data_IF_128996256616
#
_entry.id   IF_128996256616
#
_cell.length_a   1.000
_cell.length_b   1.000
_cell.length_c   1.000
_cell.angle_alpha   90.00
_cell.angle_beta   90.00
_cell.angle_gamma   90.00
#
_symmetry.space_group_name_H-M   'P 1'
#
loop_
_entity.id
_entity.type
_entity.pdbx_description
1 polymer ?
#
# COMPACT_ATOMS: atom_id res chain seq x y z
N UNK A 1 1.57 17.44 -20.28
CA UNK A 1 1.29 18.42 -19.52
C UNK A 1 1.25 17.65 -17.85
N UNK A 2 1.97 17.94 -17.35
CA UNK A 2 1.90 16.92 -15.78
C UNK A 2 0.94 17.64 -15.25
N UNK A 3 0.27 16.45 -14.61
CA UNK A 3 -0.70 16.87 -13.45
C UNK A 3 -0.06 16.31 -12.06
N UNK A 4 0.06 17.38 -11.14
CA UNK A 4 0.62 17.61 -9.73
C UNK A 4 -0.33 17.26 -8.16
N UNK A 5 -0.17 15.82 -7.87
CA UNK A 5 -1.19 15.36 -6.74
C UNK A 5 -0.63 15.61 -5.17
N UNK A 6 -1.29 15.75 -4.58
CA UNK A 6 -0.82 15.77 -3.25
C UNK A 6 -1.53 14.15 -2.53
N UNK A 7 -0.89 13.19 -2.24
CA UNK A 7 -0.95 11.98 -1.54
C UNK A 7 -1.08 11.77 -0.27
N UNK A 8 -0.76 10.22 0.31
CA UNK A 8 -0.38 10.17 1.64
C UNK A 8 -1.56 10.42 2.58
N UNK A 9 -0.78 10.69 3.83
CA UNK A 9 -1.55 11.35 4.94
C UNK A 9 -1.86 13.21 5.04
N UNK A 10 -1.73 13.24 4.04
CA UNK A 10 -1.95 14.77 3.92
C UNK A 10 -3.31 15.06 2.75
N UNK A 11 -3.45 13.85 2.24
CA UNK A 11 -4.29 13.51 1.51
C UNK A 11 -5.47 12.93 2.21
N UNK A 12 -5.74 12.89 3.29
CA UNK A 12 -6.70 12.23 4.35
C UNK A 12 -7.14 12.92 5.35
N UNK A 13 -8.50 13.69 5.19
CA UNK A 13 -9.00 14.74 6.03
C UNK A 13 -9.30 14.27 7.71
N UNK A 14 -9.11 13.06 7.55
CA UNK A 14 -9.15 12.43 9.19
C UNK A 14 -7.66 12.25 9.64
N UNK A 15 -6.65 12.55 8.86
CA UNK A 15 -5.59 11.64 9.51
C UNK A 15 -4.54 11.85 10.27
N UNK A 16 -4.82 13.71 10.34
CA UNK A 16 -4.44 14.76 11.34
C UNK A 16 -4.79 14.91 12.64
N UNK A 17 -5.81 13.82 12.67
CA UNK A 17 -6.65 13.71 14.30
C UNK A 17 -5.73 12.44 15.13
N UNK A 18 -4.91 11.86 14.11
CA UNK A 18 -3.95 10.48 14.75
C UNK A 18 -2.72 10.82 14.50
N UNK A 19 -2.20 12.40 14.45
CA UNK A 19 -0.93 12.68 14.54
C UNK A 19 -0.58 12.98 13.42
N UNK A 20 0.70 13.98 13.51
CA UNK A 20 0.74 15.00 11.81
C UNK A 20 1.55 13.97 11.25
N UNK A 21 0.91 14.26 10.01
CA UNK A 21 2.17 13.54 8.73
C UNK A 21 3.44 14.48 8.81
N UNK A 22 4.51 13.25 8.50
CA UNK A 22 6.27 13.71 8.60
C UNK A 22 6.68 13.96 6.85
N UNK A 23 5.83 13.63 6.42
CA UNK A 23 6.07 14.04 5.00
C UNK A 23 5.40 14.42 4.07
N UNK A 24 5.70 15.02 2.52
CA UNK A 24 4.49 15.18 1.87
C UNK A 24 4.74 14.20 0.28
N UNK A 25 3.66 13.28 0.26
CA UNK A 25 3.79 12.77 -0.87
C UNK A 25 3.33 13.17 -1.82
N UNK A 26 4.32 13.17 -3.29
CA UNK A 26 3.81 14.22 -4.20
C UNK A 26 3.69 13.27 -5.37
N UNK A 27 3.05 13.42 -6.11
CA UNK A 27 2.50 12.63 -7.64
C UNK A 27 2.81 13.63 -8.64
N UNK A 28 3.57 13.01 -9.38
CA UNK A 28 3.79 13.80 -10.81
C UNK A 28 2.96 12.74 -12.22
N UNK A 29 1.64 13.05 -11.95
CA UNK A 29 1.09 12.20 -13.07
C UNK A 29 1.09 12.55 -14.87
N UNK A 30 1.57 11.80 -15.77
CA UNK A 30 1.32 11.76 -16.96
C UNK A 30 0.98 11.32 -17.97
N UNK A 31 1.16 11.54 -19.30
CA UNK A 31 0.36 10.63 -20.24
C UNK A 31 1.40 10.27 -21.32
N UNK A 32 2.51 11.18 -21.14
CA UNK A 32 3.81 11.08 -22.03
C UNK A 32 4.65 10.10 -21.46
N UNK A 33 5.16 8.80 -22.07
CA UNK A 33 6.39 8.32 -21.77
C UNK A 33 7.49 9.25 -21.39
N UNK A 34 7.83 9.90 -22.53
CA UNK A 34 9.13 11.29 -22.29
C UNK A 34 9.01 11.97 -20.80
N UNK A 35 7.19 12.31 -20.78
CA UNK A 35 7.82 13.43 -19.48
C UNK A 35 7.42 12.01 -18.27
N UNK A 36 7.45 11.19 -18.64
CA UNK A 36 7.36 10.29 -17.18
C UNK A 36 8.79 9.55 -17.26
N UNK A 37 9.22 9.77 -18.43
CA UNK A 37 10.83 9.32 -17.96
C UNK A 37 12.30 10.55 -17.83
N UNK A 38 11.70 11.89 -18.02
CA UNK A 38 12.05 12.87 -17.39
C UNK A 38 11.56 13.01 -15.90
N UNK A 39 10.52 12.55 -15.81
CA UNK A 39 10.00 13.16 -14.13
C UNK A 39 11.04 11.84 -13.37
N UNK A 40 11.19 10.52 -14.04
CA UNK A 40 12.02 9.65 -12.85
C UNK A 40 13.82 10.00 -13.01
N UNK A 41 14.38 10.42 -13.97
CA UNK A 41 15.36 11.13 -14.27
C UNK A 41 15.57 12.04 -13.14
N UNK A 42 14.83 12.92 -13.62
CA UNK A 42 15.11 14.15 -12.42
C UNK A 42 15.03 14.05 -11.06
N UNK A 43 13.97 13.08 -10.51
CA UNK A 43 13.30 12.58 -9.25
C UNK A 43 14.08 13.70 -8.23
N UNK A 44 15.24 13.23 -7.86
CA UNK A 44 15.63 13.53 -6.69
C UNK A 44 16.19 15.21 -6.47
N UNK A 45 16.56 15.78 -8.06
CA UNK A 45 16.66 17.51 -8.23
C UNK A 45 14.82 17.60 -7.83
N UNK A 46 14.06 17.20 -8.45
CA UNK A 46 12.55 17.70 -8.24
C UNK A 46 11.97 17.50 -6.30
N UNK A 47 12.77 16.35 -5.58
CA UNK A 47 12.41 15.99 -4.52
C UNK A 47 13.39 17.60 -3.62
N UNK A 48 14.76 17.63 -4.31
CA UNK A 48 15.83 18.09 -3.16
C UNK A 48 14.89 20.11 -3.16
N UNK A 49 14.17 19.65 -4.63
CA UNK A 49 13.67 22.02 -5.12
C UNK A 49 12.35 21.88 -3.58
N UNK A 50 11.54 20.50 -4.38
CA UNK A 50 10.02 20.72 -3.24
C UNK A 50 10.69 20.76 -1.62
N UNK A 51 11.23 19.87 -1.09
CA UNK A 51 12.14 19.70 0.56
C UNK A 51 12.23 21.45 0.74
N UNK A 52 13.18 22.33 -0.14
CA UNK A 52 13.84 23.65 0.44
C UNK A 52 12.38 24.30 0.41
N UNK A 53 11.42 24.58 -0.69
CA UNK A 53 10.18 24.76 -0.70
C UNK A 53 9.62 24.84 0.17
N UNK A 54 9.05 23.57 0.58
CA UNK A 54 8.34 23.28 1.57
C UNK A 54 8.87 23.34 3.17
N UNK A 55 9.76 23.57 3.37
CA UNK A 55 10.24 23.45 4.47
C UNK A 55 10.22 21.94 5.53
N UNK A 56 9.72 20.72 4.32
CA UNK A 56 9.23 19.35 4.63
C UNK A 56 9.96 18.35 3.93
N UNK A 57 10.22 17.14 4.63
CA UNK A 57 10.41 16.06 3.66
C UNK A 57 9.75 16.00 2.45
N UNK A 58 10.03 15.88 1.40
CA UNK A 58 8.85 15.69 -0.12
C UNK A 58 9.58 13.96 -0.32
N UNK A 59 8.26 13.64 -1.38
CA UNK A 59 8.87 11.82 -1.72
C UNK A 59 8.17 11.83 -3.11
N UNK A 60 8.66 12.09 -3.94
CA UNK A 60 8.14 12.23 -5.77
C UNK A 60 7.50 10.87 -5.96
N UNK A 61 6.70 10.39 -6.34
CA UNK A 61 6.35 9.59 -7.33
C UNK A 61 5.51 10.07 -8.84
N UNK A 62 6.72 9.68 -9.69
CA UNK A 62 6.55 9.67 -11.42
C UNK A 62 4.62 8.71 -11.75
N UNK A 63 4.13 9.02 -12.30
CA UNK A 63 2.98 8.21 -13.26
C UNK A 63 2.70 8.00 -14.23
N UNK A 64 3.11 7.27 -14.78
CA UNK A 64 1.56 6.92 -15.87
C UNK A 64 0.41 6.59 -16.22
N UNK A 65 -0.52 7.77 -16.96
CA UNK A 65 -1.87 7.28 -16.34
C UNK A 65 -2.64 6.14 -17.39
N UNK A 66 -2.27 6.37 -18.42
CA UNK A 66 -2.45 5.32 -19.72
C UNK A 66 -2.24 3.65 -19.45
N UNK A 67 -1.10 3.64 -18.24
CA UNK A 67 -0.59 2.33 -17.84
C UNK A 67 -1.18 1.98 -16.50
N UNK A 68 -2.11 1.42 -16.33
CA UNK A 68 -2.43 1.42 -14.98
C UNK A 68 -1.54 0.10 -14.14
N UNK A 69 -1.32 -1.05 -14.87
CA UNK A 69 -0.61 -1.86 -14.56
C UNK A 69 0.52 -1.94 -14.17
N UNK A 70 1.37 -0.51 -14.41
CA UNK A 70 2.63 -0.55 -14.69
C UNK A 70 2.42 -0.05 -12.82
N UNK A 71 3.24 -0.91 -12.45
CA UNK A 71 4.03 -0.87 -10.92
C UNK A 71 3.17 -0.23 -10.03
N UNK A 72 2.41 -0.42 -9.15
CA UNK A 72 1.28 0.93 -8.01
C UNK A 72 0.65 1.56 -8.63
N UNK A 73 0.89 2.05 -9.79
CA UNK A 73 -0.19 2.59 -10.94
C UNK A 73 -1.92 2.37 -10.48
N UNK A 74 -2.44 1.32 -10.20
CA UNK A 74 -3.58 0.48 -9.52
C UNK A 74 -3.70 1.37 -8.25
N UNK A 75 -2.29 0.88 -7.33
CA UNK A 75 -2.93 1.72 -6.37
C UNK A 75 -2.92 2.76 -5.81
N UNK A 76 -1.91 3.55 -6.92
CA UNK A 76 -2.12 5.25 -7.30
C UNK A 76 -3.70 5.39 -7.59
N UNK A 77 -3.87 5.14 -8.19
CA UNK A 77 -5.35 5.52 -8.84
C UNK A 77 -6.53 5.09 -7.98
N UNK A 78 -6.76 4.30 -7.00
CA UNK A 78 -7.63 3.39 -6.06
C UNK A 78 -7.28 4.41 -4.73
N UNK A 79 -5.86 5.35 -4.32
CA UNK A 79 -6.06 5.95 -3.25
C UNK A 79 -6.04 7.67 -3.94
N UNK A 80 -6.07 7.80 -5.24
CA UNK A 80 -5.86 8.93 -5.54
C UNK A 80 -7.63 9.39 -5.89
N UNK A 81 -8.55 8.28 -5.14
CA UNK A 81 -10.04 9.14 -5.31
C UNK A 81 -10.07 9.27 -3.56
N UNK A 82 -9.45 9.75 -2.63
CA UNK A 82 -9.10 9.80 -1.54
C UNK A 82 -8.99 11.82 -2.20
N UNK A 83 -8.39 12.12 -2.71
CA UNK A 83 -7.91 13.58 -3.47
C UNK A 83 -9.13 13.92 -4.29
N UNK A 84 -9.94 14.92 -4.41
CA UNK A 84 -10.83 15.90 -4.59
C UNK A 84 -11.19 15.91 -6.15
N UNK A 85 -9.73 16.29 -6.17
CA UNK A 85 -9.13 17.08 -8.09
C UNK A 85 -9.12 15.82 -8.64
N UNK A 86 -8.86 14.48 -8.53
CA UNK A 86 -8.62 13.42 -9.50
C UNK A 86 -9.71 12.92 -9.67
N UNK A 87 -10.66 12.74 -8.27
CA UNK A 87 -12.20 11.86 -8.69
C UNK A 87 -12.91 12.61 -9.32
N UNK A 88 -12.90 13.87 -9.49
CA UNK A 88 -13.31 15.22 -10.30
C UNK A 88 -13.37 14.92 -11.42
N UNK A 89 -11.23 14.90 -12.14
CA UNK A 89 -11.33 15.05 -13.39
C UNK A 89 -10.48 13.53 -14.38
N UNK A 90 -10.73 12.18 -13.21
CA UNK A 90 -10.45 11.05 -13.76
C UNK A 90 -11.80 9.84 -13.40
N UNK A 91 -12.88 10.50 -12.66
CA UNK A 91 -13.53 9.38 -12.31
C UNK A 91 -14.03 8.06 -13.12
N UNK A 92 -14.11 8.54 -14.41
CA UNK A 92 -13.98 7.61 -15.73
C UNK A 92 -13.48 6.49 -15.51
N UNK A 93 -11.87 6.58 -15.26
CA UNK A 93 -11.38 6.00 -15.30
C UNK A 93 -11.41 4.43 -14.43
N UNK A 94 -11.78 4.61 -12.96
CA UNK A 94 -12.03 4.22 -12.09
C UNK A 94 -12.38 2.40 -12.26
N UNK A 95 -13.72 2.62 -12.41
CA UNK A 95 -14.40 1.48 -12.60
C UNK A 95 -13.59 0.47 -13.48
N UNK A 96 -12.76 0.63 -14.69
CA UNK A 96 -11.78 0.20 -15.83
C UNK A 96 -10.73 -0.20 -15.36
N UNK A 97 -9.95 0.40 -13.78
CA UNK A 97 -8.71 0.15 -13.12
C UNK A 97 -9.22 -1.09 -12.33
N UNK A 98 -10.39 -0.65 -11.17
CA UNK A 98 -10.75 -1.64 -10.49
C UNK A 98 -11.03 -3.03 -11.00
N UNK A 99 -11.80 -3.61 -11.71
CA UNK A 99 -11.83 -4.17 -12.89
C UNK A 99 -10.23 -4.73 -13.11
N UNK A 100 -9.33 -4.36 -13.18
CA UNK A 100 -7.93 -4.65 -13.78
C UNK A 100 -7.09 -4.89 -12.58
N UNK A 101 -7.85 -4.56 -11.57
CA UNK A 101 -6.70 -5.45 -10.26
C UNK A 101 -6.69 -6.87 -9.39
N UNK A 102 -5.71 -7.21 -10.37
CA UNK A 102 -5.64 -8.94 -10.64
C UNK A 102 -5.55 -9.42 -8.77
N UNK A 103 -6.05 -10.63 -8.40
CA UNK A 103 -5.65 -10.69 -7.34
C UNK A 103 -4.43 -10.97 -6.27
N UNK A 104 -3.59 -11.42 -7.71
CA UNK A 104 -1.69 -10.73 -6.94
C UNK A 104 -1.53 -9.66 -6.32
N UNK A 105 -2.21 -8.64 -6.53
CA UNK A 105 -2.40 -6.80 -6.63
C UNK A 105 -2.63 -7.25 -5.36
N UNK A 106 -3.88 -7.33 -4.91
CA UNK A 106 -4.51 -6.99 -3.41
C UNK A 106 -3.76 -8.04 -2.71
N UNK A 107 -3.28 -9.31 -3.26
CA UNK A 107 -2.32 -10.14 -2.21
C UNK A 107 -1.16 -9.09 -1.73
N UNK A 108 -0.16 -8.93 -2.59
CA UNK A 108 0.47 -7.90 -2.28
C UNK A 108 0.53 -7.23 -1.05
N UNK A 109 -0.76 -6.34 -1.64
CA UNK A 109 -1.08 -5.25 -0.29
C UNK A 109 -1.41 -5.59 0.71
N UNK A 110 -2.17 -6.84 0.68
CA UNK A 110 -2.19 -7.16 2.18
C UNK A 110 -0.86 -7.59 2.87
N UNK A 111 -0.19 -8.59 2.32
CA UNK A 111 1.35 -8.67 2.60
C UNK A 111 2.46 -7.26 2.87
N UNK A 112 2.28 -6.36 2.46
CA UNK A 112 2.76 -5.27 2.97
C UNK A 112 1.40 -4.41 4.19
N UNK A 113 0.47 -4.28 4.13
CA UNK A 113 -0.46 -3.81 5.26
C UNK A 113 0.36 -4.57 6.69
N UNK A 114 0.38 -6.24 6.30
CA UNK A 114 -0.03 -6.95 7.39
C UNK A 114 1.91 -7.22 8.03
N UNK A 115 2.93 -6.88 7.07
CA UNK A 115 4.27 -6.91 7.84
C UNK A 115 4.13 -5.17 8.58
N UNK A 116 3.55 -4.50 7.74
CA UNK A 116 3.58 -2.72 8.07
C UNK A 116 2.76 -3.20 9.65
N UNK A 117 1.60 -3.71 10.00
CA UNK A 117 1.50 -3.82 11.22
C UNK A 117 2.58 -4.45 12.00
N UNK A 118 3.00 -5.48 11.76
CA UNK A 118 3.82 -6.80 12.80
C UNK A 118 4.92 -5.48 13.45
N UNK A 119 5.53 -4.61 12.54
CA UNK A 119 6.46 -3.79 12.44
C UNK A 119 6.36 -2.31 13.18
N UNK A 120 5.23 -1.84 12.70
CA UNK A 120 4.54 -0.76 13.65
C UNK A 120 4.77 -0.66 15.18
N UNK A 121 5.55 0.02 15.39
CA UNK A 121 5.76 0.89 16.77
C UNK A 121 4.82 1.99 17.31
N UNK A 122 4.53 2.58 16.14
CA UNK A 122 3.50 3.72 16.58
C UNK A 122 1.97 3.01 16.39
N UNK A 123 0.95 3.95 16.99
CA UNK A 123 -0.19 3.70 16.88
C UNK A 123 -0.75 4.20 15.14
N UNK A 124 -0.38 5.59 14.77
CA UNK A 124 -0.26 6.07 13.90
C UNK A 124 -0.23 4.70 12.61
N UNK A 125 0.85 4.30 12.88
CA UNK A 125 1.23 3.41 11.57
C UNK A 125 0.78 2.11 11.51
N UNK A 126 0.04 2.18 12.81
CA UNK A 126 -0.36 0.46 13.14
C UNK A 126 -2.33 0.47 12.66
N UNK A 127 -2.85 1.55 12.91
CA UNK A 127 -3.78 2.54 12.14
C UNK A 127 -3.77 2.17 10.48
N UNK A 128 -2.60 2.84 9.97
CA UNK A 128 -2.62 3.34 8.53
C UNK A 128 -2.55 2.01 7.99
N UNK A 129 -1.70 0.89 8.89
CA UNK A 129 -1.73 -0.35 7.69
C UNK A 129 -2.81 -1.13 7.91
N UNK A 130 -3.88 -1.08 9.31
CA UNK A 130 -4.87 -1.66 9.21
C UNK A 130 -6.26 -1.10 8.43
N UNK A 131 -6.05 0.15 8.04
CA UNK A 131 -6.75 0.94 6.75
C UNK A 131 -6.37 0.46 5.68
N UNK A 132 -5.03 0.19 5.29
CA UNK A 132 -4.61 -0.37 3.56
C UNK A 132 -5.24 -2.13 3.15
N UNK A 133 -5.45 -2.57 5.05
CA UNK A 133 -6.07 -3.75 4.58
C UNK A 133 -7.49 -4.07 4.24
N UNK A 134 -8.34 -2.60 5.32
CA UNK A 134 -9.65 -2.31 4.88
C UNK A 134 -9.88 -2.36 3.23
N UNK A 135 -9.24 -1.16 2.93
CA UNK A 135 -9.30 -0.79 1.37
C UNK A 135 -8.88 -2.00 0.56
N UNK A 136 -8.01 -2.68 0.98
CA UNK A 136 -7.58 -4.31 -0.19
C UNK A 136 -9.17 -5.00 -0.02
N UNK A 137 -9.54 -4.90 1.27
CA UNK A 137 -11.19 -5.91 1.40
C UNK A 137 -12.14 -5.43 0.60
N UNK A 138 -12.15 -3.70 0.75
CA UNK A 138 -13.22 -3.02 -0.55
C UNK A 138 -13.17 -3.38 -1.77
N UNK A 139 -11.70 -2.94 -2.11
CA UNK A 139 -11.46 -3.24 -3.88
C UNK A 139 -11.98 -4.86 -4.12
N UNK A 140 -11.31 -5.57 -3.22
CA UNK A 140 -11.59 -7.39 -3.72
C UNK A 140 -13.13 -7.29 -4.13
N UNK A 141 -14.26 -6.46 -3.35
CA UNK A 141 -15.76 -6.32 -3.70
C UNK A 141 -15.82 -5.68 -4.72
N UNK A 142 -15.19 -4.81 -5.29
CA UNK A 142 -15.32 -3.93 -6.25
C UNK A 142 -15.59 -2.79 -6.13
N UNK A 143 -15.14 -2.10 -5.05
CA UNK A 143 -16.10 -0.94 -4.49
C UNK A 143 -15.04 -0.34 -4.12
N UNK A 144 -15.55 1.00 -4.42
CA UNK A 144 -14.73 2.54 -3.82
C UNK A 144 -14.29 2.40 -2.29
N UNK A 145 -12.80 2.92 -2.09
CA UNK A 145 -12.21 2.86 -0.64
C UNK A 145 -12.72 4.55 -0.18
N UNK A 146 -13.51 4.76 0.94
CA UNK A 146 -13.86 5.85 1.11
C UNK A 146 -12.90 7.12 1.60
N UNK A 147 -13.07 8.23 1.18
CA UNK A 147 -12.10 9.43 1.85
C UNK A 147 -11.71 9.05 2.90
N UNK A 148 -12.11 8.59 4.24
CA UNK A 148 -11.58 9.13 5.55
C UNK A 148 -11.69 7.41 5.93
N UNK A 149 -10.87 7.51 7.07
CA UNK A 149 -9.65 6.39 7.35
C UNK A 149 -11.15 5.61 8.34
N UNK A 150 -12.17 6.68 9.07
CA UNK A 150 -12.80 5.51 9.66
C UNK A 150 -14.13 5.04 9.17
N UNK A 151 -14.07 5.79 8.03
CA UNK A 151 -15.38 5.46 7.14
C UNK A 151 -14.93 3.59 6.39
N UNK A 152 -13.55 3.71 5.86
CA UNK A 152 -12.83 2.87 4.92
C UNK A 152 -12.87 1.58 6.20
N UNK A 153 -12.55 1.69 7.47
CA UNK A 153 -13.06 0.36 8.47
C UNK A 153 -14.15 -0.01 8.73
N UNK A 154 -15.03 1.11 9.12
CA UNK A 154 -16.66 0.57 9.01
C UNK A 154 -17.09 -0.07 7.90
N UNK A 155 -16.90 0.20 6.55
CA UNK A 155 -17.32 -0.60 5.15
C UNK A 155 -16.68 -1.84 5.01
N UNK A 156 -15.08 -1.85 5.98
CA UNK A 156 -14.47 -3.22 5.77
C UNK A 156 -15.12 -4.03 6.72
N UNK A 157 -15.55 -3.75 7.88
CA UNK A 157 -16.17 -4.12 9.20
C UNK A 157 -17.56 -5.08 8.70
N UNK A 158 -18.51 -4.30 8.10
CA UNK A 158 -19.75 -4.59 7.27
C UNK A 158 -19.15 -5.64 6.47
N UNK A 159 -18.31 -5.67 5.50
CA UNK A 159 -18.10 -6.42 4.27
C UNK A 159 -17.53 -7.78 4.68
N UNK A 160 -16.71 -7.91 5.97
CA UNK A 160 -15.99 -9.08 6.84
C UNK A 160 -17.03 -9.90 7.46
N UNK A 161 -17.71 -9.00 8.03
CA UNK A 161 -19.99 -9.53 8.72
C UNK A 161 -19.97 -10.54 7.59
N UNK A 162 -20.27 -9.92 6.49
CA UNK A 162 -21.31 -10.27 5.06
C UNK A 162 -20.22 -11.57 4.61
N UNK A 163 -18.92 -11.38 4.49
CA UNK A 163 -17.97 -12.59 4.42
C UNK A 163 -17.86 -13.62 5.39
N UNK A 164 -18.26 -13.52 6.48
CA UNK A 164 -17.77 -14.69 7.34
C UNK A 164 -16.26 -14.49 7.97
N UNK A 165 -15.56 -13.62 7.63
CA UNK A 165 -14.34 -12.92 7.65
C UNK A 165 -14.30 -12.55 10.17
N UNK A 166 -13.97 -13.70 10.27
CA UNK A 166 -14.06 -13.13 11.48
C UNK A 166 -12.68 -12.57 12.15
N UNK A 167 -11.88 -12.65 11.44
CA UNK A 167 -10.63 -12.50 12.18
C UNK A 167 -10.43 -10.81 11.41
N UNK A 168 -11.08 -10.84 10.07
CA UNK A 168 -10.83 -9.58 9.84
C UNK A 168 -11.62 -8.46 10.52
N UNK A 169 -13.17 -9.45 10.92
CA UNK A 169 -14.17 -8.40 11.58
C UNK A 169 -13.56 -7.97 13.11
N UNK A 170 -12.84 -8.80 13.48
CA UNK A 170 -12.29 -8.50 15.43
C UNK A 170 -11.14 -7.22 14.78
N UNK A 171 -10.48 -7.34 14.16
CA UNK A 171 -9.27 -6.28 13.87
C UNK A 171 -9.97 -5.10 13.15
N UNK A 172 -11.12 -5.12 12.82
CA UNK A 172 -11.94 -3.46 12.22
C UNK A 172 -12.43 -3.07 13.56
N UNK A 173 -12.60 -4.14 13.98
CA UNK A 173 -13.39 -4.19 16.18
C UNK A 173 -12.74 -2.77 16.40
N UNK A 174 -11.54 -3.92 16.99
CA UNK A 174 -10.25 -3.13 17.70
C UNK A 174 -9.78 -1.85 17.61
N UNK A 175 -9.14 -1.99 15.76
CA UNK A 175 -8.85 -0.49 15.51
C UNK A 175 -9.46 0.69 15.24
N UNK A 176 -11.19 0.30 15.15
CA UNK A 176 -11.96 1.11 15.34
C UNK A 176 -12.39 1.83 16.80
N UNK A 177 -12.40 1.31 17.71
CA UNK A 177 -12.07 1.28 19.44
C UNK A 177 -10.63 1.67 19.78
N UNK A 178 -9.90 1.48 18.99
CA UNK A 178 -8.38 2.39 19.21
C UNK A 178 -8.43 3.35 18.60
N UNK A 179 -8.81 3.84 17.76
CA UNK A 179 -9.29 5.06 17.04
C UNK A 179 -9.95 5.93 17.94
N UNK A 180 -11.26 5.38 18.95
CA UNK A 180 -11.77 6.20 19.72
C UNK A 180 -11.01 6.47 20.95
N UNK A 181 -10.24 5.82 21.59
CA UNK A 181 -9.29 5.63 22.90
C UNK A 181 -8.45 6.42 22.57
N UNK A 182 -7.83 6.22 21.50
CA UNK A 182 -6.34 7.59 21.47
C UNK A 182 -6.90 9.01 21.26
N UNK A 183 -8.15 9.41 21.69
CA UNK A 183 -8.57 10.35 22.52
C UNK A 183 -8.58 11.11 23.49
N UNK A 184 -8.14 9.55 23.67
CA UNK A 184 -8.91 9.25 25.92
C UNK A 184 -7.98 8.28 26.37
N UNK A 185 -7.07 7.71 25.80
CA UNK A 185 -6.48 6.67 26.76
C UNK A 185 -5.28 6.04 26.35
N UNK A 186 -4.38 5.16 26.60
CA UNK A 186 -3.34 4.23 26.30
C UNK A 186 -3.85 2.98 25.64
N UNK A 187 -4.58 2.51 24.59
CA UNK A 187 -5.00 1.78 23.98
C UNK A 187 -3.83 0.24 23.69
N UNK A 188 -4.06 -1.25 24.39
CA UNK A 188 -3.23 -1.99 24.38
C UNK A 188 -3.04 -2.29 22.47
N UNK A 189 -1.72 -2.03 22.05
CA UNK A 189 -1.42 -2.51 20.34
C UNK A 189 -0.74 -4.15 20.18
N UNK A 190 -1.12 -4.72 21.47
CA UNK A 190 -0.49 -6.21 21.52
C UNK A 190 -1.59 -7.08 20.83
N UNK A 191 -3.03 -6.93 20.94
CA UNK A 191 -4.02 -7.59 20.69
C UNK A 191 -4.13 -7.62 19.13
N UNK A 192 -4.00 -6.44 18.19
CA UNK A 192 -3.70 -6.02 17.31
C UNK A 192 -2.52 -6.91 16.18
N UNK A 193 -0.98 -6.65 16.84
CA UNK A 193 -0.17 -7.84 16.33
C UNK A 193 -0.48 -9.32 16.30
N UNK A 194 -1.01 -9.46 17.21
CA UNK A 194 -1.49 -11.07 17.83
C UNK A 194 -2.87 -11.28 16.29
N UNK A 195 -3.25 -10.54 16.29
CA UNK A 195 -4.51 -10.37 15.34
C UNK A 195 -3.93 -10.32 13.98
N UNK A 196 -3.12 -9.42 13.70
CA UNK A 196 -2.88 -9.54 12.40
C UNK A 196 -2.51 -11.25 11.52
N UNK A 197 -1.55 -11.95 12.04
CA UNK A 197 -1.46 -13.53 11.72
C UNK A 197 -2.29 -13.93 11.25
N UNK A 198 -3.89 -13.99 11.93
CA UNK A 198 -4.93 -14.91 11.49
C UNK A 198 -5.60 -14.40 10.48
N UNK A 199 -5.54 -12.71 10.37
CA UNK A 199 -6.42 -12.21 9.71
C UNK A 199 -5.66 -12.17 7.99
N UNK A 200 -4.50 -12.39 8.04
CA UNK A 200 -3.68 -12.68 6.78
C UNK A 200 -4.00 -14.08 6.70
N UNK A 201 -3.88 -15.28 7.43
CA UNK A 201 -4.47 -16.60 7.41
C UNK A 201 -5.75 -16.54 6.17
N UNK A 202 -6.55 -15.63 7.16
CA UNK A 202 -8.11 -15.75 6.53
C UNK A 202 -7.94 -15.15 4.82
N UNK A 203 -7.10 -13.96 5.15
CA UNK A 203 -7.17 -13.56 3.72
C UNK A 203 -6.49 -14.33 2.39
N UNK A 204 -5.70 -15.00 2.70
CA UNK A 204 -4.98 -15.97 1.89
C UNK A 204 -5.94 -17.21 1.48
N UNK A 205 -6.90 -17.72 2.68
CA UNK A 205 -8.33 -18.15 2.09
C UNK A 205 -9.23 -17.93 1.18
N UNK A 206 -9.71 -16.50 1.65
CA UNK A 206 -10.48 -16.08 0.72
C UNK A 206 -9.76 -15.60 -0.70
N UNK A 207 -8.89 -15.36 -0.92
CA UNK A 207 -8.18 -15.32 -2.45
C UNK A 207 -8.14 -16.66 -2.91
N UNK A 208 -8.04 -17.80 -2.07
CA UNK A 208 -8.02 -18.88 -3.09
C UNK A 208 -6.45 -19.07 -3.33
N UNK A 209 -5.68 -19.21 -2.16
CA UNK A 209 -4.25 -19.28 -1.98
C UNK A 209 -3.53 -20.33 -1.18
N UNK A 210 -3.02 -21.23 -1.37
CA UNK A 210 -2.19 -22.11 -0.47
C UNK A 210 -0.94 -21.24 -0.18
N UNK A 211 -0.82 -21.14 0.87
CA UNK A 211 0.71 -20.55 1.49
C UNK A 211 2.25 -21.82 1.29
N UNK A 212 2.11 -22.78 1.17
CA UNK A 212 2.86 -23.86 0.99
C UNK A 212 3.22 -23.08 -0.89
N UNK A 213 2.20 -22.92 -1.50
CA UNK A 213 2.45 -22.59 -3.21
C UNK A 213 2.39 -20.92 -2.95
N UNK A 214 2.47 -20.20 -2.27
CA UNK A 214 2.80 -18.91 -2.28
C UNK A 214 3.60 -18.15 -2.94
N UNK A 215 5.08 -18.71 -3.22
CA UNK A 215 5.90 -18.21 -4.28
C UNK A 215 5.64 -18.35 -5.79
N UNK A 216 5.17 -19.60 -5.74
CA UNK A 216 4.84 -20.06 -7.37
C UNK A 216 3.28 -19.45 -7.49
N UNK A 217 2.36 -19.16 -6.87
CA UNK A 217 1.46 -18.23 -7.01
C UNK A 217 1.85 -16.97 -7.38
N UNK A 218 2.31 -16.27 -6.57
CA UNK A 218 2.91 -14.37 -6.57
C UNK A 218 3.88 -14.42 -7.70
N UNK A 219 4.61 -15.33 -8.23
CA UNK A 219 5.47 -15.07 -9.23
C UNK A 219 4.98 -15.20 -10.65
N UNK A 220 4.10 -16.86 -10.98
CA UNK A 220 3.48 -17.01 -12.17
C UNK A 220 2.54 -16.67 -12.44
N UNK A 221 1.49 -15.67 -11.50
CA UNK A 221 0.34 -14.59 -11.74
C UNK A 221 0.66 -13.43 -12.33
N UNK A 222 1.99 -13.18 -12.85
CA UNK A 222 2.07 -11.88 -13.30
C UNK A 222 3.72 -11.92 -14.11
N UNK A 223 4.26 -13.42 -14.39
CA UNK A 223 5.07 -13.04 -15.30
C UNK A 223 3.93 -12.71 -16.84
N UNK A 224 3.32 -12.76 -17.05
CA UNK A 224 2.66 -12.49 -18.64
C UNK A 224 2.34 -11.00 -18.97
N UNK A 225 2.26 -9.95 -17.53
CA UNK A 225 1.81 -8.88 -17.69
C UNK A 225 2.97 -7.41 -17.74
N UNK A 226 3.92 -8.08 -18.09
CA UNK A 226 4.78 -6.77 -17.38
C UNK A 226 6.32 -6.55 -18.13
N UNK A 227 5.70 -6.59 -19.83
CA UNK A 227 7.47 -5.65 -20.74
C UNK A 227 8.00 -4.68 -20.05
N UNK A 228 6.92 -3.92 -19.70
CA UNK A 228 7.31 -2.46 -19.18
C UNK A 228 8.53 -2.47 -18.11
N UNK A 229 8.08 -3.34 -17.25
CA UNK A 229 9.39 -3.54 -15.99
C UNK A 229 10.03 -3.94 -16.12
N UNK A 230 10.44 -4.49 -17.59
CA UNK A 230 11.65 -5.01 -17.50
C UNK A 230 12.73 -3.44 -18.10
N UNK A 231 11.94 -2.72 -18.88
CA UNK A 231 12.06 -1.16 -19.05
C UNK A 231 12.17 -0.23 -18.04
N UNK A 232 11.28 -0.46 -17.12
CA UNK A 232 12.03 0.62 -15.41
C UNK A 232 12.84 0.07 -14.85
N UNK A 233 13.58 -1.65 -14.66
CA UNK A 233 14.60 -2.00 -14.36
C UNK A 233 15.52 -1.55 -15.04
N UNK A 234 15.34 -1.71 -15.96
CA UNK A 234 16.37 -1.07 -17.01
C UNK A 234 16.59 0.36 -16.67
N UNK A 235 15.68 1.32 -16.49
CA UNK A 235 15.91 2.69 -16.53
C UNK A 235 16.67 2.79 -15.37
N UNK A 236 16.48 2.46 -14.34
CA UNK A 236 16.90 2.76 -12.70
C UNK A 236 18.19 2.14 -12.52
N UNK A 237 18.28 0.86 -13.86
CA UNK A 237 19.90 0.61 -13.36
C UNK A 237 20.56 1.66 -14.17
N UNK A 238 20.43 2.07 -15.13
CA UNK A 238 21.08 3.35 -15.78
C UNK A 238 21.14 4.43 -14.74
N UNK A 239 20.37 4.84 -13.61
CA UNK A 239 20.46 5.79 -13.18
C UNK A 239 21.38 5.58 -11.86
N UNK A 240 22.20 4.38 -11.67
CA UNK A 240 22.80 3.84 -11.13
C UNK A 240 22.30 2.87 -9.63
N UNK A 241 20.91 3.25 -9.64
CA UNK A 241 20.01 2.14 -8.85
C UNK A 241 19.55 0.82 -9.09
N UNK A 242 20.24 0.12 -8.89
CA UNK A 242 19.54 -1.27 -8.69
C UNK A 242 18.04 -2.11 -7.77
N UNK A 243 17.41 -1.66 -8.43
CA UNK A 243 15.76 -1.89 -8.52
C UNK A 243 16.07 -3.71 -8.59
N UNK A 244 15.20 -4.28 -7.90
CA UNK A 244 15.65 -5.60 -7.69
C UNK A 244 14.10 -6.26 -7.41
N UNK A 245 12.92 -5.73 -8.29
CA UNK A 245 11.41 -6.18 -7.81
C UNK A 245 11.10 -7.63 -7.41
N UNK A 246 11.86 -8.36 -8.17
CA UNK A 246 11.78 -9.66 -8.33
C UNK A 246 12.22 -10.63 -6.66
N UNK A 247 13.80 -9.85 -6.60
CA UNK A 247 14.37 -10.53 -5.57
C UNK A 247 13.68 -9.55 -4.16
N UNK A 248 12.84 -8.45 -4.35
CA UNK A 248 12.17 -8.13 -3.36
C UNK A 248 11.07 -8.70 -2.83
N UNK A 249 10.35 -8.88 -4.18
CA UNK A 249 8.83 -10.30 -3.73
C UNK A 249 9.02 -11.15 -3.34
N UNK A 250 10.16 -11.59 -3.56
CA UNK A 250 10.54 -13.41 -3.46
C UNK A 250 10.55 -13.02 -1.82
N UNK A 251 11.41 -12.16 -1.64
CA UNK A 251 12.01 -11.97 0.09
C UNK A 251 10.91 -11.58 0.90
N UNK A 252 9.50 -10.65 0.48
CA UNK A 252 8.36 -10.52 1.08
C UNK A 252 7.74 -11.99 1.22
N UNK A 253 7.72 -12.68 0.27
CA UNK A 253 7.19 -13.88 0.38
C UNK A 253 7.76 -14.69 1.43
N UNK A 254 8.98 -14.54 1.00
CA UNK A 254 9.55 -15.76 2.28
C UNK A 254 9.28 -14.99 3.58
N UNK A 255 9.35 -14.08 3.71
CA UNK A 255 9.14 -13.35 4.97
C UNK A 255 8.11 -13.82 5.38
N UNK A 256 6.74 -13.22 4.76
CA UNK A 256 5.11 -13.94 4.89
C UNK A 256 5.66 -15.17 5.37
N UNK A 257 5.44 -15.98 4.37
CA UNK A 257 5.58 -18.27 5.16
C UNK A 257 6.61 -18.13 6.42
N UNK A 258 7.79 -17.50 6.59
CA UNK A 258 8.02 -17.81 7.81
C UNK A 258 7.84 -16.72 9.19
N UNK A 259 6.57 -15.66 8.92
CA UNK A 259 5.94 -15.49 9.94
C UNK A 259 4.61 -16.42 10.44
N UNK A 260 4.26 -17.06 8.94
CA UNK A 260 2.69 -17.70 9.18
C UNK A 260 2.89 -19.36 9.27
N UNK A 261 3.83 -19.55 9.58
CA UNK A 261 4.51 -20.94 9.64
C UNK A 261 5.16 -21.41 10.74
N UNK A 262 5.96 -20.33 11.56
CA UNK A 262 7.31 -21.04 12.58
C UNK A 262 6.04 -19.95 13.40
N UNK A 263 6.42 -20.85 14.70
CA UNK A 263 5.35 -20.49 16.04
C UNK A 263 6.05 -19.43 16.36
N UNK A 264 7.15 -19.03 16.44
CA UNK A 264 8.22 -17.85 17.51
C UNK A 264 9.29 -17.23 16.06
N UNK A 265 8.28 -16.75 15.10
CA UNK A 265 8.99 -15.61 14.17
C UNK A 265 10.16 -14.34 14.86
N UNK A 266 11.38 -14.25 14.79
CA UNK A 266 12.04 -13.61 15.27
C UNK A 266 11.74 -11.73 14.67
N UNK A 267 10.96 -11.15 15.19
CA UNK A 267 10.45 -10.01 14.35
C UNK A 267 11.67 -8.94 14.37
N UNK A 268 12.55 -8.78 14.74
CA UNK A 268 14.05 -8.15 14.12
C UNK A 268 14.05 -8.09 12.65
N UNK A 269 14.20 -9.58 12.16
CA UNK A 269 14.79 -10.10 11.11
C UNK A 269 13.44 -9.59 9.78
N UNK A 270 12.35 -9.96 10.38
CA UNK A 270 10.95 -9.79 9.76
C UNK A 270 10.73 -8.03 9.21
N UNK A 271 11.26 -7.58 10.05
CA UNK A 271 11.31 -5.51 10.08
C UNK A 271 12.67 -5.62 9.05
N UNK A 272 13.77 -6.18 9.65
CA UNK A 272 14.86 -6.12 8.27
C UNK A 272 14.75 -6.09 7.13
N UNK A 273 13.49 -7.31 6.95
CA UNK A 273 13.64 -7.47 5.43
C UNK A 273 12.14 -6.80 4.79
N UNK A 274 11.64 -6.55 5.90
CA UNK A 274 10.13 -5.28 5.37
C UNK A 274 11.14 -4.46 5.05
N UNK A 275 11.61 -4.06 5.64
CA UNK A 275 12.37 -2.22 5.19
C UNK A 275 12.79 -2.54 4.04
N UNK A 276 14.39 -3.44 3.79
CA UNK A 276 14.66 -3.70 2.86
C UNK A 276 13.93 -4.07 1.67
N UNK A 277 12.50 -4.54 1.42
CA UNK A 277 11.75 -4.67 0.63
C UNK A 277 11.07 -3.49 0.44
N UNK A 278 10.44 -2.35 0.86
CA UNK A 278 9.90 -1.20 1.39
C UNK A 278 10.86 -0.14 0.30
N UNK A 279 12.35 -0.23 0.48
CA UNK A 279 13.04 0.98 -0.44
C UNK A 279 13.18 0.15 -1.93
N UNK A 280 13.16 -1.38 -2.31
CA UNK A 280 13.29 -2.08 -3.14
C UNK A 280 12.07 -2.03 -4.10
N UNK A 281 10.71 -1.51 -3.79
CA UNK A 281 9.60 -1.51 -4.57
C UNK A 281 9.32 0.36 -4.42
N UNK A 282 9.59 1.11 -5.72
CA UNK A 282 9.41 2.29 -5.59
C UNK A 282 8.09 2.89 -5.36
N UNK A 283 6.82 2.10 -5.68
CA UNK A 283 5.77 2.50 -6.12
C UNK A 283 5.29 2.01 -4.62
N UNK A 284 5.28 1.72 -3.34
CA UNK A 284 4.99 1.46 -2.52
C UNK A 284 5.71 2.26 -0.93
N UNK A 285 6.77 3.09 -1.21
CA UNK A 285 7.89 3.88 -0.94
C UNK A 285 6.70 5.30 -0.74
N UNK A 286 6.13 5.85 -1.24
CA UNK A 286 5.03 6.54 -1.11
C UNK A 286 3.77 6.40 -0.89
N UNK A 287 3.33 5.57 -1.02
CA UNK A 287 2.54 4.60 -0.43
C UNK A 287 2.11 3.42 0.50
N UNK A 288 3.25 3.20 1.21
CA UNK A 288 3.12 2.45 2.57
C UNK A 288 3.16 3.25 3.41
N UNK A 289 2.81 4.72 2.89
CA UNK A 289 2.34 6.25 4.40
C UNK A 289 1.23 6.77 3.37
N UNK A 290 -0.18 5.83 3.38
CA UNK A 290 -1.04 6.81 3.22
C UNK A 290 -1.48 8.03 4.71
#
# INVERSE_FOLDING_TARGET
MCNVLIMGSYAVPDAWKYGEPKDVDVVLASWSIGEYLFLIINKSRIEAYLRRILGRDVNVAPLLLWMPTVIGNVYLLLHAKRCREILEKYSFLYPLLASRVSKRWLLLLSFYAFLGMICSIRKRDLIKYAVMMADSLIIYRRMVPPRRWNESLRRAYIISKRLGLRYHEELFKQVMKLLIKMQHEPADVKLLHELAPKVLKERLVLLDVNIDNLEYTIMTKGLVEEPLRAIHEFLYRLLGRRIRWRKAVRILVRTISYVLLNKNPKKELVCKAYALCKDQVPVLSPFAHP
#
